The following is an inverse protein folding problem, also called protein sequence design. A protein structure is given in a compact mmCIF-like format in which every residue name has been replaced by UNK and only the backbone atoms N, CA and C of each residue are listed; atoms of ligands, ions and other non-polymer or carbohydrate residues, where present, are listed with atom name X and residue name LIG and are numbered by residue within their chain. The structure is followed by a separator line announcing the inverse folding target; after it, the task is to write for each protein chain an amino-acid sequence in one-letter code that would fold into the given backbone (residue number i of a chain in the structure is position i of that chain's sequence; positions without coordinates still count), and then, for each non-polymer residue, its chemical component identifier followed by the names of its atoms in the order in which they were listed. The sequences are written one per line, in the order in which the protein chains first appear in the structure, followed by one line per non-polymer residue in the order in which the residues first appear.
data_IF_516879795788
#
_entry.id   IF_516879795788
#
_cell.length_a   1.000
_cell.length_b   1.000
_cell.length_c   1.000
_cell.angle_alpha   90.00
_cell.angle_beta   90.00
_cell.angle_gamma   90.00
#
_symmetry.space_group_name_H-M   'P 1'
#
loop_
_entity.id
_entity.type
_entity.pdbx_description
1 polymer ?
#
# COMPACT_ATOMS: atom_id res chain seq x y z
N UNK A 1 -12.66 25.93 35.22
CA UNK A 1 -13.00 24.92 33.48
C UNK A 1 -12.63 23.52 33.59
N UNK A 2 -11.97 23.23 34.62
CA UNK A 2 -11.27 22.03 34.22
C UNK A 2 -12.24 21.35 34.27
N UNK A 3 -13.47 21.32 34.91
CA UNK A 3 -14.41 19.94 34.75
C UNK A 3 -15.19 19.39 33.25
N UNK A 4 -14.74 20.77 32.63
CA UNK A 4 -15.63 20.26 30.70
C UNK A 4 -14.68 18.95 30.31
N UNK A 5 -13.46 18.97 30.41
CA UNK A 5 -12.04 18.63 29.90
C UNK A 5 -12.35 17.29 30.38
N UNK A 6 -12.92 16.83 31.49
CA UNK A 6 -13.14 15.58 32.15
C UNK A 6 -13.96 14.97 31.88
N UNK A 7 -15.30 15.75 31.93
CA UNK A 7 -16.56 15.34 31.63
C UNK A 7 -17.11 14.89 29.80
N UNK A 8 -15.42 15.47 29.16
CA UNK A 8 -15.53 15.00 27.74
C UNK A 8 -14.77 14.02 27.60
N UNK A 9 -13.66 13.42 28.13
CA UNK A 9 -12.86 12.06 28.29
C UNK A 9 -14.03 11.21 29.51
N UNK A 10 -14.80 11.13 30.19
CA UNK A 10 -16.01 10.88 30.31
C UNK A 10 -17.19 10.32 29.60
N UNK A 11 -17.59 10.59 28.53
CA UNK A 11 -18.58 10.64 27.67
C UNK A 11 -18.02 9.92 26.49
N UNK A 12 -16.67 9.58 26.88
CA UNK A 12 -15.61 8.59 25.30
C UNK A 12 -16.19 7.36 25.91
N UNK A 13 -15.64 7.31 27.67
CA UNK A 13 -15.98 5.69 28.40
C UNK A 13 -17.41 5.24 28.39
N UNK A 14 -18.21 6.20 27.90
CA UNK A 14 -20.06 5.42 28.38
C UNK A 14 -20.44 5.31 26.74
N UNK A 15 -20.08 5.79 25.94
CA UNK A 15 -20.18 5.72 24.45
C UNK A 15 -19.58 4.35 23.76
N UNK A 16 -18.44 3.56 24.35
CA UNK A 16 -17.32 2.20 24.05
C UNK A 16 -18.10 0.82 24.48
N UNK A 17 -19.28 1.34 25.55
CA UNK A 17 -20.29 -0.41 25.97
C UNK A 17 -21.67 -0.06 25.10
N UNK A 18 -22.04 0.69 24.11
CA UNK A 18 -23.33 0.91 23.48
C UNK A 18 -23.02 0.64 21.72
N UNK A 19 -22.14 0.16 21.21
CA UNK A 19 -21.87 -0.32 19.85
C UNK A 19 -21.29 -1.83 19.55
N UNK A 20 -21.34 -2.61 20.32
CA UNK A 20 -20.83 -4.16 19.52
C UNK A 20 -22.17 -4.69 19.82
N UNK A 21 -22.96 -4.31 18.90
CA UNK A 21 -23.66 -6.00 17.81
C UNK A 21 -23.77 -5.46 16.66
N UNK A 22 -23.51 -5.96 15.65
CA UNK A 22 -23.90 -6.68 14.08
C UNK A 22 -23.67 -5.77 13.05
N UNK A 23 -22.91 -5.62 12.32
CA UNK A 23 -22.72 -5.31 10.91
C UNK A 23 -21.69 -5.90 9.90
N UNK A 24 -21.87 -7.12 9.13
CA UNK A 24 -20.38 -7.28 8.00
C UNK A 24 -20.19 -6.68 7.05
N UNK A 25 -18.96 -5.88 7.34
CA UNK A 25 -17.65 -5.84 5.70
C UNK A 25 -16.31 -5.76 6.03
N UNK A 26 -16.17 -7.16 5.10
CA UNK A 26 -14.66 -7.57 5.21
C UNK A 26 -13.55 -6.14 5.04
N UNK A 27 -12.76 -5.98 6.37
CA UNK A 27 -11.78 -5.31 5.85
C UNK A 27 -10.33 -6.10 6.06
N UNK A 28 -10.04 -6.41 4.97
CA UNK A 28 -8.69 -7.46 4.75
C UNK A 28 -7.40 -6.85 4.94
N UNK A 29 -7.12 -6.77 6.46
CA UNK A 29 -5.54 -6.42 6.78
C UNK A 29 -4.69 -7.37 5.79
N UNK A 30 -3.45 -7.07 5.87
CA UNK A 30 -2.58 -8.17 5.66
C UNK A 30 -2.00 -8.33 6.96
N UNK A 31 -2.21 -9.53 7.66
CA UNK A 31 -1.73 -10.30 9.24
C UNK A 31 -0.05 -10.66 8.61
N UNK A 32 0.80 -10.00 9.33
CA UNK A 32 2.06 -10.44 9.74
C UNK A 32 2.30 -11.71 9.98
N UNK A 33 2.90 -12.65 9.20
CA UNK A 33 2.97 -13.96 9.59
C UNK A 33 4.07 -14.11 10.53
N UNK A 34 3.92 -14.03 11.88
CA UNK A 34 5.15 -14.82 12.41
C UNK A 34 5.08 -16.51 12.32
N UNK A 35 5.80 -17.10 12.18
CA UNK A 35 6.18 -18.38 11.67
C UNK A 35 6.76 -18.91 12.88
N UNK A 36 6.23 -19.79 13.77
CA UNK A 36 6.50 -20.60 14.95
C UNK A 36 7.76 -21.56 14.16
N UNK A 37 8.46 -21.50 14.73
CA UNK A 37 9.41 -23.12 14.52
C UNK A 37 9.06 -24.36 15.08
N UNK A 38 8.94 -25.36 14.03
CA UNK A 38 8.83 -26.87 14.92
C UNK A 38 10.36 -27.29 15.59
N UNK A 39 10.39 -27.46 17.54
CA UNK A 39 11.36 -27.81 17.87
C UNK A 39 11.54 -29.32 16.97
N UNK A 40 12.84 -29.49 16.54
CA UNK A 40 13.67 -30.99 16.49
C UNK A 40 15.01 -30.65 16.90
N UNK A 41 15.65 -31.39 18.36
CA UNK A 41 16.33 -32.13 18.91
C UNK A 41 17.85 -31.29 18.51
N UNK A 42 18.37 -30.83 19.57
CA UNK A 42 19.80 -31.07 20.40
C UNK A 42 20.88 -31.37 19.35
N UNK A 43 21.98 -30.33 19.25
CA UNK A 43 23.26 -30.23 19.01
C UNK A 43 23.98 -31.12 19.49
N UNK A 44 24.34 -32.51 18.95
CA UNK A 44 26.03 -32.74 19.71
C UNK A 44 26.43 -31.90 18.82
N UNK A 45 28.14 -31.50 19.48
CA UNK A 45 29.34 -30.57 19.52
C UNK A 45 30.25 -31.29 18.50
N UNK A 46 29.61 -31.81 17.34
CA UNK A 46 31.05 -32.02 16.29
C UNK A 46 30.32 -31.90 15.17
N UNK A 47 30.67 -30.90 13.84
CA UNK A 47 30.44 -31.26 12.73
C UNK A 47 31.69 -31.61 12.03
N UNK A 48 30.94 -32.68 10.90
CA UNK A 48 31.86 -32.86 10.18
C UNK A 48 33.10 -32.06 9.34
N UNK A 49 34.07 -32.22 9.37
CA UNK A 49 34.98 -31.11 8.27
C UNK A 49 35.02 -31.06 6.90
N UNK A 50 33.33 -31.54 6.27
CA UNK A 50 33.19 -31.18 5.21
C UNK A 50 32.18 -30.07 4.23
N UNK A 51 32.00 -28.88 5.19
CA UNK A 51 31.34 -27.87 5.52
C UNK A 51 31.59 -26.54 5.73
N UNK A 52 33.15 -26.81 5.32
CA UNK A 52 33.90 -25.10 5.42
C UNK A 52 33.69 -24.42 4.38
N UNK A 53 32.72 -23.22 4.04
CA UNK A 53 32.80 -22.13 3.27
C UNK A 53 33.61 -21.94 2.29
N UNK A 54 34.49 -23.07 1.99
CA UNK A 54 35.95 -22.73 0.71
C UNK A 54 35.60 -23.59 -0.33
N UNK A 55 34.85 -24.27 -0.59
CA UNK A 55 35.23 -25.34 -1.69
C UNK A 55 33.64 -25.61 -2.53
N UNK A 56 33.29 -24.39 -3.07
CA UNK A 56 32.40 -24.58 -4.24
C UNK A 56 33.09 -25.14 -5.17
N UNK A 57 33.30 -26.21 -5.33
CA UNK A 57 33.75 -26.74 -6.56
C UNK A 57 33.03 -26.48 -7.60
N UNK A 58 33.14 -26.32 -8.83
CA UNK A 58 31.68 -25.60 -9.89
C UNK A 58 31.65 -27.36 -10.49
N UNK A 59 30.14 -27.38 -10.36
CA UNK A 59 29.42 -29.08 -10.75
C UNK A 59 29.53 -28.80 -11.86
N UNK A 60 30.88 -29.28 -12.70
CA UNK A 60 30.77 -29.54 -14.01
C UNK A 60 30.79 -30.64 -14.73
N UNK A 61 29.78 -30.92 -15.18
CA UNK A 61 29.19 -32.54 -15.48
C UNK A 61 29.43 -32.58 -16.65
N UNK A 62 30.70 -33.16 -16.60
CA UNK A 62 31.08 -33.63 -17.90
C UNK A 62 31.97 -35.46 -17.07
N UNK A 63 31.84 -36.37 -17.67
CA UNK A 63 32.26 -37.72 -16.91
C UNK A 63 33.71 -38.00 -17.13
N UNK A 64 34.68 -38.26 -16.48
CA UNK A 64 36.15 -38.47 -16.89
C UNK A 64 36.05 -39.87 -17.52
N UNK A 65 36.27 -39.58 -18.88
CA UNK A 65 37.00 -40.76 -20.20
C UNK A 65 38.18 -41.41 -19.60
N UNK A 66 37.97 -42.51 -19.22
CA UNK A 66 39.32 -43.15 -19.33
C UNK A 66 38.86 -44.23 -19.68
N UNK A 67 39.37 -44.44 -21.06
CA UNK A 67 40.31 -45.30 -21.77
C UNK A 67 40.16 -45.94 -22.83
N UNK A 68 41.65 -45.95 -23.70
CA UNK A 68 41.96 -46.35 -24.56
C UNK A 68 41.48 -46.21 -26.29
N UNK A 69 42.12 -45.17 -27.00
CA UNK A 69 42.92 -45.36 -28.22
C UNK A 69 41.54 -45.76 -29.14
N UNK A 70 41.41 -45.20 -29.54
CA UNK A 70 40.21 -45.54 -30.46
C UNK A 70 40.28 -44.11 -31.93
N UNK A 71 41.36 -43.45 -32.62
CA UNK A 71 41.43 -42.81 -34.04
C UNK A 71 40.81 -43.40 -34.52
N UNK A 72 39.32 -42.12 -33.98
CA UNK A 72 38.18 -41.56 -34.26
C UNK A 72 37.89 -40.15 -34.81
N UNK A 73 38.23 -39.87 -36.08
CA UNK A 73 37.91 -38.59 -36.64
C UNK A 73 36.66 -37.87 -35.74
N UNK A 74 36.20 -36.90 -35.05
CA UNK A 74 35.74 -35.78 -34.73
C UNK A 74 34.61 -35.83 -35.61
N UNK A 75 33.34 -36.60 -35.97
CA UNK A 75 32.46 -36.99 -37.25
C UNK A 75 31.64 -36.11 -37.19
N UNK A 76 31.83 -35.04 -38.45
CA UNK A 76 31.38 -33.83 -38.94
C UNK A 76 29.95 -33.43 -37.84
N UNK A 77 29.11 -34.54 -37.77
CA UNK A 77 28.07 -34.82 -37.12
C UNK A 77 27.39 -34.62 -36.05
N UNK A 78 28.83 -35.29 -35.21
CA UNK A 78 28.98 -34.61 -33.91
C UNK A 78 28.97 -33.29 -32.82
N UNK A 79 29.74 -32.81 -33.79
CA UNK A 79 29.91 -31.57 -33.56
C UNK A 79 28.82 -30.52 -34.36
N UNK A 80 27.95 -31.03 -35.47
CA UNK A 80 27.26 -30.18 -36.05
C UNK A 80 25.75 -30.52 -35.18
N UNK A 81 25.49 -31.45 -34.17
CA UNK A 81 24.16 -31.70 -33.17
C UNK A 81 24.80 -30.93 -31.95
N UNK A 82 25.79 -30.51 -31.79
CA UNK A 82 26.45 -29.96 -30.59
C UNK A 82 25.99 -28.42 -30.89
N UNK A 83 26.51 -28.29 -32.12
CA UNK A 83 26.36 -26.71 -32.73
C UNK A 83 24.76 -26.30 -32.45
N UNK A 84 23.78 -27.23 -32.98
CA UNK A 84 22.22 -27.45 -33.11
C UNK A 84 21.58 -26.90 -31.99
N UNK A 85 22.55 -27.30 -30.81
CA UNK A 85 21.86 -27.82 -29.25
C UNK A 85 22.03 -25.91 -29.03
N UNK A 86 23.36 -25.98 -29.10
CA UNK A 86 23.71 -24.74 -28.56
C UNK A 86 22.67 -23.37 -29.14
N UNK A 87 22.67 -23.46 -30.62
CA UNK A 87 21.88 -22.80 -31.17
C UNK A 87 20.66 -22.48 -30.60
N UNK A 88 20.04 -23.43 -30.36
CA UNK A 88 18.53 -23.90 -30.03
C UNK A 88 18.25 -23.22 -28.40
N UNK A 89 19.33 -23.62 -27.54
CA UNK A 89 19.30 -22.68 -25.60
C UNK A 89 19.74 -21.10 -26.48
N UNK A 90 20.47 -20.70 -27.12
CA UNK A 90 20.36 -19.65 -27.69
C UNK A 90 18.92 -18.61 -28.28
N UNK A 91 18.08 -19.56 -28.99
CA UNK A 91 17.25 -18.89 -29.29
C UNK A 91 15.90 -18.74 -28.19
N UNK A 92 16.10 -19.77 -27.29
CA UNK A 92 15.08 -20.09 -26.08
C UNK A 92 15.18 -18.97 -25.33
N UNK A 93 16.59 -18.59 -25.01
CA UNK A 93 17.05 -17.40 -24.04
C UNK A 93 16.94 -16.11 -24.75
N UNK A 94 16.70 -15.92 -25.78
CA UNK A 94 16.59 -15.07 -26.74
C UNK A 94 14.73 -14.83 -26.93
N UNK A 95 14.04 -15.61 -26.67
CA UNK A 95 12.64 -15.95 -26.59
C UNK A 95 12.23 -14.75 -25.46
N UNK A 96 13.01 -15.73 -24.40
CA UNK A 96 12.63 -15.67 -23.30
C UNK A 96 12.81 -14.18 -23.03
N UNK A 97 14.05 -13.48 -23.01
CA UNK A 97 14.73 -12.02 -22.93
C UNK A 97 13.64 -11.21 -23.92
N UNK A 98 13.08 -11.48 -24.54
CA UNK A 98 12.26 -10.50 -25.47
C UNK A 98 10.92 -10.06 -25.02
N UNK A 99 9.98 -11.74 -24.33
CA UNK A 99 8.92 -11.60 -23.95
C UNK A 99 9.31 -10.96 -22.28
N UNK A 100 10.79 -10.69 -21.54
CA UNK A 100 10.62 -10.39 -20.22
C UNK A 100 11.09 -8.17 -20.29
N UNK A 101 10.99 -7.73 -21.80
CA UNK A 101 11.32 -7.19 -22.07
C UNK A 101 10.33 -6.36 -22.65
N UNK A 102 9.13 -7.35 -23.57
CA UNK A 102 8.29 -6.60 -23.56
C UNK A 102 7.33 -6.54 -21.75
N UNK A 103 6.90 -7.58 -21.26
CA UNK A 103 6.87 -7.00 -19.76
C UNK A 103 7.13 -5.90 -19.46
N UNK A 104 8.22 -5.98 -18.95
CA UNK A 104 8.91 -4.75 -18.44
C UNK A 104 8.16 -3.16 -19.37
N UNK A 105 8.23 -3.08 -20.39
CA UNK A 105 8.00 -2.10 -21.31
C UNK A 105 6.41 -1.99 -20.96
N UNK A 106 5.30 -3.21 -20.84
CA UNK A 106 4.04 -3.12 -20.67
C UNK A 106 3.69 -1.98 -18.94
N UNK A 107 4.59 -2.91 -18.15
CA UNK A 107 4.54 -2.00 -16.40
C UNK A 107 4.29 -0.56 -16.92
N UNK A 108 5.84 -0.01 -17.54
CA UNK A 108 6.11 1.33 -17.65
C UNK A 108 5.10 2.03 -18.71
N UNK A 109 4.29 1.55 -19.36
CA UNK A 109 3.07 2.05 -20.27
C UNK A 109 1.95 2.38 -19.60
N UNK A 110 2.05 1.37 -18.54
CA UNK A 110 0.52 1.18 -17.53
C UNK A 110 0.95 2.27 -16.56
N UNK A 111 2.45 2.60 -15.62
CA UNK A 111 2.39 3.67 -14.95
C UNK A 111 1.76 4.93 -15.47
N UNK A 112 2.59 5.11 -16.79
CA UNK A 112 2.42 6.49 -17.68
C UNK A 112 0.77 6.90 -17.52
N UNK A 113 -0.05 5.77 -17.51
CA UNK A 113 -1.74 5.94 -17.63
C UNK A 113 -2.55 6.23 -16.05
N UNK A 114 -1.61 6.27 -15.26
CA UNK A 114 -1.98 6.78 -13.91
C UNK A 114 -1.49 8.01 -13.42
N UNK A 115 -0.48 8.66 -14.31
CA UNK A 115 0.16 9.50 -13.84
C UNK A 115 -0.61 10.87 -13.98
N UNK A 116 -1.23 11.47 -13.69
CA UNK A 116 -1.92 12.70 -13.28
C UNK A 116 -1.37 13.89 -14.55
N UNK A 117 -2.29 14.11 -16.05
CA UNK A 117 -1.79 14.56 -16.85
C UNK A 117 -1.17 15.60 -16.99
N UNK A 118 -0.03 16.12 -17.33
CA UNK A 118 0.71 17.31 -17.00
C UNK A 118 -0.21 18.33 -18.13
N UNK A 119 -0.63 19.33 -17.64
CA UNK A 119 -1.28 20.33 -18.40
C UNK A 119 -0.56 21.23 -19.24
N UNK A 120 0.50 20.74 -20.04
CA UNK A 120 1.35 21.04 -20.54
C UNK A 120 1.49 20.33 -22.70
N UNK A 121 0.98 21.28 -23.49
CA UNK A 121 0.32 20.46 -24.89
C UNK A 121 1.61 20.28 -25.73
N UNK A 122 2.67 21.01 -25.43
CA UNK A 122 3.63 21.12 -26.56
C UNK A 122 4.83 20.39 -26.86
N UNK A 123 4.79 19.24 -26.04
CA UNK A 123 5.83 18.08 -26.45
C UNK A 123 5.59 16.73 -26.34
N UNK A 124 4.40 16.39 -27.17
CA UNK A 124 4.22 14.90 -27.06
C UNK A 124 4.89 13.77 -27.26
N UNK A 125 6.40 14.21 -28.46
CA UNK A 125 7.42 12.88 -28.70
C UNK A 125 8.45 12.86 -28.00
N UNK A 126 8.69 13.37 -27.09
CA UNK A 126 9.73 13.87 -25.72
C UNK A 126 9.41 13.30 -24.87
N UNK A 127 8.38 13.75 -24.48
CA UNK A 127 7.70 13.52 -22.80
C UNK A 127 7.52 11.83 -22.37
N UNK A 128 7.81 11.12 -23.18
CA UNK A 128 7.54 9.47 -22.80
C UNK A 128 8.47 8.99 -22.90
N UNK A 129 9.66 9.03 -22.24
CA UNK A 129 10.93 8.00 -22.16
C UNK A 129 10.77 7.45 -20.77
N UNK A 130 10.96 6.31 -20.77
CA UNK A 130 10.96 5.40 -20.13
C UNK A 130 11.59 5.76 -18.54
N UNK A 131 12.52 6.75 -18.58
CA UNK A 131 12.97 7.44 -17.90
C UNK A 131 12.13 8.12 -16.97
N UNK A 132 11.29 9.30 -17.49
CA UNK A 132 10.70 10.23 -17.26
C UNK A 132 9.35 9.58 -16.82
N UNK A 133 9.14 8.51 -16.79
CA UNK A 133 8.21 8.02 -16.48
C UNK A 133 7.61 7.13 -15.09
N UNK A 134 9.52 6.53 -15.18
CA UNK A 134 9.81 6.33 -13.88
C UNK A 134 9.63 7.15 -12.66
N UNK A 135 10.39 8.64 -12.80
CA UNK A 135 10.84 9.26 -12.17
C UNK A 135 9.77 9.73 -11.70
N UNK A 136 9.01 10.33 -12.72
CA UNK A 136 7.33 11.14 -12.30
C UNK A 136 6.47 10.14 -11.42
N UNK A 137 6.43 8.63 -11.26
CA UNK A 137 6.08 7.59 -10.77
C UNK A 137 6.34 7.70 -9.51
N UNK A 138 7.42 7.83 -9.33
CA UNK A 138 8.33 7.92 -7.80
C UNK A 138 7.77 9.38 -7.38
N UNK A 139 7.53 10.55 -7.27
CA UNK A 139 7.63 11.64 -7.05
C UNK A 139 5.91 11.60 -7.07
N UNK A 140 4.82 11.36 -7.91
CA UNK A 140 3.57 10.93 -7.51
C UNK A 140 3.14 10.45 -6.15
N UNK A 141 3.89 9.43 -6.27
CA UNK A 141 3.73 7.87 -4.67
C UNK A 141 4.37 8.86 -3.73
N UNK A 142 5.12 9.67 -3.72
CA UNK A 142 5.78 10.63 -2.40
C UNK A 142 4.71 11.56 -2.17
N UNK A 143 4.05 12.05 -2.98
CA UNK A 143 3.15 12.81 -3.33
C UNK A 143 1.82 12.50 -2.55
N UNK A 144 1.07 11.09 -2.99
CA UNK A 144 0.40 10.79 -2.55
C UNK A 144 0.64 9.98 -1.35
N UNK A 145 1.44 9.58 -0.73
CA UNK A 145 1.75 9.17 0.76
C UNK A 145 1.31 10.67 1.69
N UNK A 146 1.91 11.79 1.25
CA UNK A 146 1.94 12.86 1.94
C UNK A 146 0.64 13.22 2.12
N UNK A 147 -0.11 12.91 1.14
CA UNK A 147 -1.76 13.92 0.88
C UNK A 147 -2.51 12.73 1.38
N UNK A 148 -2.25 11.36 1.79
CA UNK A 148 -2.98 10.52 2.58
C UNK A 148 -2.95 11.17 4.45
N UNK A 149 -2.10 11.53 4.36
CA UNK A 149 -1.60 11.91 6.09
C UNK A 149 -2.29 13.26 6.23
N UNK A 150 -1.99 13.88 5.02
CA UNK A 150 -2.62 15.17 4.84
C UNK A 150 -4.44 15.00 5.35
N UNK A 151 -4.78 14.42 4.44
CA UNK A 151 -6.11 13.87 4.55
C UNK A 151 -6.26 13.74 5.93
N UNK A 152 -5.96 12.29 6.50
CA UNK A 152 -6.30 11.81 7.83
C UNK A 152 -6.17 12.72 8.80
N UNK A 153 -5.27 13.69 8.57
CA UNK A 153 -5.39 15.11 9.68
C UNK A 153 -6.38 15.81 9.54
N UNK A 154 -6.83 16.20 8.24
CA UNK A 154 -8.18 16.95 8.01
C UNK A 154 -9.40 16.38 8.81
N UNK A 155 -9.35 14.87 8.64
CA UNK A 155 -10.37 13.98 8.61
C UNK A 155 -10.28 14.38 10.84
N UNK A 156 -9.71 14.36 11.30
CA UNK A 156 -9.43 14.11 12.55
C UNK A 156 -10.29 15.87 13.24
N UNK A 157 -9.05 16.93 12.26
CA UNK A 157 -9.51 18.12 12.14
C UNK A 157 -11.32 18.64 12.06
N UNK A 158 -11.70 17.79 11.11
CA UNK A 158 -13.32 17.74 10.99
C UNK A 158 -14.40 17.43 12.06
N UNK A 159 -14.04 15.94 12.79
CA UNK A 159 -14.35 15.34 13.85
C UNK A 159 -14.51 16.29 14.89
N UNK A 160 -13.26 17.18 15.22
CA UNK A 160 -13.37 17.48 16.36
C UNK A 160 -14.44 18.89 16.38
N UNK A 161 -14.42 19.69 15.03
CA UNK A 161 -15.27 20.74 14.58
C UNK A 161 -16.67 20.41 14.70
N UNK A 162 -16.92 19.16 13.92
CA UNK A 162 -18.55 18.57 13.95
C UNK A 162 -18.88 18.04 15.67
N UNK A 163 -18.31 18.07 16.51
CA UNK A 163 -18.40 17.78 17.93
C UNK A 163 -18.89 19.12 18.30
N UNK A 164 -18.01 20.31 18.59
CA UNK A 164 -18.35 21.42 18.87
C UNK A 164 -19.15 22.08 18.08
N UNK A 165 -19.24 21.85 16.97
CA UNK A 165 -20.54 22.45 16.33
C UNK A 165 -22.19 21.65 16.93
N UNK A 166 -22.06 20.72 16.80
CA UNK A 166 -23.14 20.06 17.42
C UNK A 166 -23.40 20.38 19.23
N UNK A 167 -22.23 20.95 19.51
CA UNK A 167 -22.54 21.54 21.39
C UNK A 167 -22.88 22.67 21.20
N UNK A 168 -22.39 23.88 20.27
CA UNK A 168 -23.10 25.14 20.42
C UNK A 168 -24.67 25.04 19.84
N UNK A 169 -24.75 24.18 18.70
CA UNK A 169 -25.96 24.04 18.49
C UNK A 169 -27.15 23.73 19.73
N UNK A 170 -26.90 22.48 20.25
CA UNK A 170 -27.60 22.27 21.70
C UNK A 170 -27.44 23.72 22.51
N UNK A 171 -26.36 24.21 23.00
CA UNK A 171 -26.45 25.06 23.48
C UNK A 171 -27.14 26.64 23.35
N UNK A 172 -27.50 26.81 21.95
CA UNK A 172 -28.17 27.91 21.35
C UNK A 172 -29.71 27.80 21.81
N UNK A 173 -30.11 26.11 20.82
CA UNK A 173 -31.56 25.97 21.68
C UNK A 173 -31.68 25.84 22.98
N UNK A 174 -31.26 25.56 24.06
CA UNK A 174 -31.22 25.95 25.37
C UNK A 174 -31.64 27.50 25.75
N UNK A 175 -30.69 28.17 25.00
CA UNK A 175 -30.67 29.58 25.63
C UNK A 175 -32.25 30.24 24.95
N UNK A 176 -32.38 29.52 23.30
CA UNK A 176 -33.92 30.02 22.74
C UNK A 176 -34.76 29.63 23.87
N UNK A 177 -35.16 28.48 24.16
CA UNK A 177 -35.65 27.76 24.82
C UNK A 177 -35.82 28.76 26.14
N UNK A 178 -35.10 28.76 26.91
CA UNK A 178 -34.92 29.71 27.91
C UNK A 178 -35.75 31.60 28.38
N UNK A 179 -35.30 32.07 26.84
CA UNK A 179 -35.62 33.36 26.16
C UNK A 179 -37.25 32.64 26.35
N UNK A 180 -37.80 32.08 25.38
CA UNK A 180 -38.95 32.09 24.89
C UNK A 180 -40.04 31.77 26.15
N UNK A 181 -39.18 31.36 27.52
CA UNK A 181 -40.03 31.08 28.43
C UNK A 181 -39.80 32.40 29.32
N UNK A 182 -38.78 33.03 29.06
CA UNK A 182 -38.85 34.13 29.89
C UNK A 182 -39.77 35.57 29.25
N UNK A 183 -40.29 35.12 27.56
CA UNK A 183 -40.23 36.42 26.90
C UNK A 183 -41.66 36.29 26.85
N UNK A 184 -42.56 35.17 27.88
CA UNK A 184 -43.81 35.55 27.71
C UNK A 184 -44.87 36.15 28.65
N UNK A 185 -43.54 37.05 29.66
CA UNK A 185 -44.25 38.35 30.60
C UNK A 185 -44.21 39.17 30.24
N UNK A 186 -44.22 39.18 28.56
CA UNK A 186 -44.71 40.71 28.29
C UNK A 186 -45.88 40.83 27.06
N UNK A 187 -46.59 41.33 26.66
CA UNK A 187 -47.66 41.79 26.08
C UNK A 187 -48.82 41.01 26.22
N UNK A 188 -49.49 40.95 27.32
CA UNK A 188 -50.86 41.57 27.72
C UNK A 188 -51.12 42.96 27.39
N UNK A 189 -51.06 43.71 25.97
CA UNK A 189 -51.40 44.89 26.05
C UNK A 189 -53.20 44.76 26.41
N UNK A 190 -54.02 45.63 27.10
CA UNK A 190 -55.24 45.56 27.43
C UNK A 190 -55.23 46.48 25.96
N UNK A 191 -56.78 45.88 25.67
CA UNK A 191 -57.08 46.90 24.60
C UNK A 191 -57.98 48.08 25.09
N UNK A 192 -57.47 49.46 25.44
CA UNK A 192 -58.09 50.60 25.87
C UNK A 192 -59.28 50.76 25.36
N UNK A 193 -60.29 50.70 25.62
CA UNK A 193 -61.26 51.57 25.38
C UNK A 193 -61.70 52.92 24.59
N UNK A 194 -61.69 52.38 23.07
CA UNK A 194 -62.23 54.05 22.33
C UNK A 194 -63.63 54.59 23.26
N UNK A 195 -63.32 55.68 24.28
CA UNK A 195 -64.79 55.98 24.31
C UNK A 195 -65.23 57.36 23.01
N UNK A 196 -66.38 57.78 22.62
CA UNK A 196 -67.15 58.50 22.34
C UNK A 196 -66.22 59.46 20.87
#
# INVERSE_FOLDING_TARGET
MDNIIEQILNLEAEMDVQSCSEGDQACVRPAQRSFSQPDCLALPSTLPPCLSWGALRPSNSYPPDLSLDKERGVTSDQAALSRAKEQRRKESHNMFERRRRFNINERIRDLDKLLPRRSEPYCEAARYSSGHVLKATVEYMQWLKQEVSRLSEAEARRRVLELENHHLRSRLQQLEAKVHELGTTEFKTTPQATLQ
#
